data_IF_450142085401
#
_entry.id   IF_450142085401
#
_cell.length_a   1.000
_cell.length_b   1.000
_cell.length_c   1.000
_cell.angle_alpha   90.00
_cell.angle_beta   90.00
_cell.angle_gamma   90.00
#
_symmetry.space_group_name_H-M   'P 1'
#
loop_
_entity.id
_entity.type
_entity.pdbx_description
1 polymer ?
#
# COMPACT_ATOMS: atom_id res chain seq x y z
N UNK A 1 -11.57 20.86 2.96
CA UNK A 1 -11.57 19.81 2.23
C UNK A 1 -11.21 18.54 3.23
N UNK A 2 -12.38 18.12 3.65
CA UNK A 2 -12.89 16.78 4.47
C UNK A 2 -12.16 15.68 3.40
N UNK A 3 -11.34 15.15 3.90
CA UNK A 3 -10.36 13.78 3.19
C UNK A 3 -12.00 12.61 4.03
N UNK A 4 -12.91 12.90 3.19
CA UNK A 4 -13.42 11.26 3.71
C UNK A 4 -13.13 10.15 3.36
N UNK A 5 -12.49 9.33 4.34
CA UNK A 5 -11.39 8.24 4.25
C UNK A 5 -11.77 7.21 3.79
N UNK A 6 -11.69 7.22 2.59
CA UNK A 6 -12.29 5.88 1.53
C UNK A 6 -11.20 5.49 0.40
N UNK A 7 -9.95 6.15 0.13
CA UNK A 7 -9.24 6.16 -0.45
C UNK A 7 -7.98 5.97 0.30
N UNK A 8 -7.52 4.35 -0.26
CA UNK A 8 -6.58 3.97 0.78
C UNK A 8 -4.85 4.68 1.14
N UNK A 9 -5.09 5.83 0.03
CA UNK A 9 -3.93 6.68 0.20
C UNK A 9 -3.78 7.84 0.79
N UNK A 10 -5.01 8.27 1.30
CA UNK A 10 -4.76 9.07 2.32
C UNK A 10 -4.52 8.40 3.83
N UNK A 11 -5.01 7.54 4.57
CA UNK A 11 -4.34 6.23 5.31
C UNK A 11 -3.09 6.45 5.09
N UNK A 12 -2.26 5.63 3.95
CA UNK A 12 -1.31 5.62 4.44
C UNK A 12 0.05 6.86 4.69
N UNK A 13 -0.23 7.98 4.60
CA UNK A 13 0.42 9.49 5.09
C UNK A 13 0.25 9.39 6.50
N UNK A 14 -0.65 8.76 7.79
CA UNK A 14 -0.69 9.08 8.84
C UNK A 14 -0.13 8.24 9.25
N UNK A 15 -0.42 6.60 8.71
CA UNK A 15 0.32 5.40 9.47
C UNK A 15 1.99 5.82 9.24
N UNK A 16 2.71 6.45 7.93
CA UNK A 16 3.76 6.92 7.99
C UNK A 16 4.48 8.26 9.26
N UNK A 17 3.67 9.12 9.26
CA UNK A 17 3.69 9.85 9.85
C UNK A 17 3.64 9.12 11.70
N UNK A 18 3.42 8.72 11.74
CA UNK A 18 3.93 7.80 13.09
C UNK A 18 4.45 6.71 13.27
N UNK A 19 5.65 6.89 12.45
CA UNK A 19 6.76 6.06 12.31
C UNK A 19 6.86 4.47 11.59
N UNK A 20 5.63 4.13 11.53
CA UNK A 20 5.37 3.27 10.62
C UNK A 20 5.58 2.80 9.61
N UNK A 21 5.98 1.51 9.13
CA UNK A 21 6.23 0.98 7.61
C UNK A 21 5.26 0.76 7.08
N UNK A 22 4.82 0.86 6.14
CA UNK A 22 3.75 0.61 4.94
C UNK A 22 3.89 -0.54 4.19
N UNK A 23 2.83 -1.40 3.91
CA UNK A 23 2.70 -2.33 3.23
C UNK A 23 1.75 -2.50 2.11
N UNK A 24 1.27 -1.69 0.64
CA UNK A 24 0.01 -1.72 0.24
C UNK A 24 -0.10 -2.64 -0.66
N UNK A 25 -1.24 -3.27 -0.91
CA UNK A 25 -1.57 -4.22 -1.52
C UNK A 25 -2.68 -3.45 -2.52
N UNK A 26 -2.10 -2.96 -3.87
CA UNK A 26 -3.51 -2.25 -4.60
C UNK A 26 -4.59 -3.66 -5.40
N UNK A 27 -5.58 -3.26 -5.55
CA UNK A 27 -6.99 -4.02 -6.24
C UNK A 27 -6.17 -4.57 -7.51
N UNK A 28 -6.37 -6.21 -7.19
CA UNK A 28 -6.39 -7.07 -8.60
C UNK A 28 -7.06 -6.67 -9.73
N UNK A 29 -8.74 -5.97 -9.45
CA UNK A 29 -9.14 -5.57 -10.48
C UNK A 29 -9.00 -4.31 -11.52
N UNK A 30 -7.91 -3.65 -11.11
CA UNK A 30 -8.00 -2.41 -12.00
C UNK A 30 -6.18 -2.28 -12.02
N UNK A 31 -6.12 -3.07 -12.94
CA UNK A 31 -4.37 -3.02 -13.30
C UNK A 31 -3.20 -1.88 -13.47
N UNK A 32 -4.06 -1.30 -14.50
CA UNK A 32 -3.66 0.16 -14.99
C UNK A 32 -3.59 0.82 -13.96
N UNK A 33 -4.81 1.07 -12.87
CA UNK A 33 -4.81 2.15 -11.58
C UNK A 33 -3.55 1.69 -10.62
N UNK A 34 -3.21 0.24 -10.72
CA UNK A 34 -2.18 -0.35 -9.75
C UNK A 34 -1.31 0.09 -10.11
N UNK A 35 -0.92 0.01 -11.52
CA UNK A 35 0.49 0.20 -11.49
C UNK A 35 0.77 1.90 -11.55
N UNK A 36 -0.01 2.65 -11.56
CA UNK A 36 0.46 4.10 -11.43
C UNK A 36 0.26 4.50 -10.17
N UNK A 37 -0.67 3.61 -9.14
CA UNK A 37 -0.34 4.21 -7.80
C UNK A 37 1.32 3.05 -7.20
N UNK A 38 1.58 2.09 -7.86
CA UNK A 38 3.13 1.40 -7.17
C UNK A 38 4.09 2.40 -7.95
N UNK A 39 3.90 3.36 -8.76
CA UNK A 39 4.91 4.48 -9.82
C UNK A 39 5.08 5.61 -8.79
N UNK A 40 3.61 6.34 -8.02
CA UNK A 40 3.53 6.99 -7.42
C UNK A 40 4.27 6.88 -5.78
N UNK A 41 4.35 5.49 -5.31
CA UNK A 41 4.27 5.17 -4.55
C UNK A 41 6.04 5.07 -4.55
N UNK A 42 6.89 4.22 -5.70
CA UNK A 42 7.89 4.28 -5.94
C UNK A 42 9.11 5.56 -5.88
N UNK A 43 8.09 6.53 -6.59
CA UNK A 43 8.34 8.12 -6.68
C UNK A 43 8.82 8.54 -5.04
N UNK A 44 7.84 8.56 -4.52
CA UNK A 44 7.37 9.16 -3.11
C UNK A 44 8.56 8.50 -2.19
N UNK A 45 8.12 7.15 -1.98
CA UNK A 45 8.66 6.83 -1.11
C UNK A 45 9.79 5.75 -0.72
N UNK A 46 10.75 5.43 0.43
CA UNK A 46 12.14 4.10 0.07
C UNK A 46 11.17 3.15 0.20
N UNK A 47 12.06 1.99 -0.67
CA UNK A 47 11.01 0.96 -0.86
C UNK A 47 11.02 0.18 0.78
N UNK A 48 12.38 0.44 1.99
CA UNK A 48 12.73 0.20 2.82
C UNK A 48 10.99 0.74 3.78
N UNK A 49 9.98 1.75 3.60
CA UNK A 49 9.63 2.59 4.51
C UNK A 49 8.14 2.24 3.80
N UNK A 50 7.33 2.37 2.86
CA UNK A 50 6.38 2.02 1.83
C UNK A 50 6.76 1.31 0.76
N UNK A 51 6.35 -0.43 0.47
CA UNK A 51 6.65 -1.42 -1.09
C UNK A 51 4.96 -1.88 -1.25
N UNK A 52 4.83 -1.72 -2.25
CA UNK A 52 3.45 -1.91 -2.89
C UNK A 52 3.66 -4.11 -3.98
N UNK A 53 2.82 -4.49 -3.32
CA UNK A 53 2.92 -5.70 -3.68
C UNK A 53 1.32 -5.90 -4.55
N UNK A 54 1.48 -5.70 -5.74
CA UNK A 54 0.50 -6.22 -6.69
C UNK A 54 0.54 -7.61 -7.04
N UNK A 55 -0.83 -7.95 -7.33
CA UNK A 55 -1.52 -9.87 -7.22
C UNK A 55 -2.47 -9.65 -7.41
N UNK A 56 -3.06 -11.10 -7.20
CA UNK A 56 -4.04 -11.87 -7.22
C UNK A 56 -4.28 -12.40 -5.00
N UNK A 57 -5.29 -12.63 -5.26
CA UNK A 57 -5.49 -13.67 -3.84
C UNK A 57 -4.65 -14.23 -3.14
N UNK A 58 -4.04 -14.92 -4.17
CA UNK A 58 -2.62 -15.95 -3.33
C UNK A 58 -1.71 -14.64 -2.64
N UNK A 59 -1.09 -13.37 -2.84
CA UNK A 59 -0.44 -12.66 -2.46
C UNK A 59 -1.13 -12.09 -1.16
N UNK A 60 -2.67 -12.01 -1.47
CA UNK A 60 -3.38 -11.64 -0.27
C UNK A 60 -3.43 -12.43 0.79
N UNK A 61 -3.10 -13.75 0.61
CA UNK A 61 -3.16 -14.84 1.10
C UNK A 61 -1.53 -15.21 1.95
N UNK A 62 -0.46 -14.80 1.48
CA UNK A 62 0.56 -14.75 1.38
C UNK A 62 1.14 -13.68 2.71
N UNK A 63 0.62 -12.60 2.34
CA UNK A 63 0.70 -11.41 3.53
C UNK A 63 0.23 -11.91 4.75
N UNK A 64 -1.06 -12.32 4.29
CA UNK A 64 -2.14 -12.64 5.31
C UNK A 64 -1.34 -13.98 6.45
N UNK A 65 -0.59 -14.78 5.52
CA UNK A 65 0.33 -15.78 6.91
C UNK A 65 1.84 -15.33 7.07
N UNK A 66 2.22 -14.08 6.93
CA UNK A 66 3.95 -13.43 7.30
C UNK A 66 3.25 -13.16 8.53
N UNK A 67 4.32 -13.64 9.56
CA UNK A 67 3.98 -13.00 11.21
C UNK A 67 4.48 -11.94 11.32
N UNK A 68 3.81 -10.81 11.73
CA UNK A 68 3.93 -9.39 12.23
C UNK A 68 4.81 -8.62 11.72
N UNK A 69 4.92 -7.75 10.87
CA UNK A 69 5.43 -6.30 10.84
C UNK A 69 5.31 -6.05 11.58
N UNK A 70 6.54 -6.30 12.88
CA UNK A 70 6.92 -5.22 14.00
C UNK A 70 7.87 -4.04 12.89
#
# INVERSE_FOLDING_TARGET
>A
MELSGSDGVSATGRILAAGNRAMIKPSEFTPETSKVIEEIIAEAFDPTEVTTFSGGSEVGQAFRRCPSIT
#
